data_IF_024483745905
#
_entry.id   IF_024483745905
#
_cell.length_a   1.000
_cell.length_b   1.000
_cell.length_c   1.000
_cell.angle_alpha   90.00
_cell.angle_beta   90.00
_cell.angle_gamma   90.00
#
_symmetry.space_group_name_H-M   'P 1'
#
loop_
_entity.id
_entity.type
_entity.pdbx_description
1 polymer ?
#
# COMPACT_ATOMS: atom_id res chain seq x y z
N UNK A 1 1.99 -8.14 26.91
CA UNK A 1 2.00 -7.84 25.47
C UNK A 1 2.60 -8.81 24.31
N UNK A 2 1.20 -9.70 23.56
CA UNK A 2 1.77 -10.30 22.81
C UNK A 2 2.46 -9.04 21.67
N UNK A 3 3.94 -9.35 21.59
CA UNK A 3 4.86 -8.72 20.43
C UNK A 3 3.80 -9.77 18.90
N UNK A 4 3.67 -8.55 18.02
CA UNK A 4 3.27 -8.59 16.73
C UNK A 4 4.10 -9.16 16.09
N UNK A 5 4.14 -10.69 16.15
CA UNK A 5 5.09 -11.60 15.08
C UNK A 5 4.47 -11.87 13.81
N UNK A 6 5.25 -10.45 12.47
CA UNK A 6 5.04 -10.63 11.10
C UNK A 6 4.84 -11.68 10.47
N UNK A 7 5.39 -12.78 10.69
CA UNK A 7 5.53 -14.00 10.41
C UNK A 7 5.45 -15.01 11.10
N UNK A 8 4.77 -16.21 11.40
CA UNK A 8 5.03 -17.29 11.97
C UNK A 8 5.56 -18.46 11.12
N UNK A 9 6.90 -19.01 11.39
CA UNK A 9 7.37 -20.09 10.82
C UNK A 9 7.27 -21.50 10.94
N UNK A 10 6.46 -22.07 10.48
CA UNK A 10 6.36 -23.99 10.31
C UNK A 10 7.25 -24.54 8.99
N UNK A 11 7.42 -25.79 9.80
CA UNK A 11 8.54 -26.69 9.60
C UNK A 11 7.18 -27.87 8.19
N UNK A 12 5.79 -27.77 8.47
CA UNK A 12 5.14 -28.61 7.95
C UNK A 12 3.49 -27.72 7.53
N UNK A 13 3.05 -27.94 6.03
CA UNK A 13 1.28 -27.87 6.36
C UNK A 13 0.74 -27.92 7.22
N UNK A 14 0.74 -29.07 7.81
CA UNK A 14 -0.08 -29.60 9.00
C UNK A 14 0.01 -28.86 10.41
N UNK A 15 1.27 -28.61 10.53
CA UNK A 15 1.43 -27.41 11.33
C UNK A 15 1.04 -26.45 11.26
N UNK A 16 1.08 -25.67 10.17
CA UNK A 16 0.28 -24.18 9.56
C UNK A 16 -0.59 -24.11 9.59
N UNK A 17 -1.89 -25.80 8.77
CA UNK A 17 -3.03 -25.09 9.47
C UNK A 17 -3.66 -25.23 10.89
N UNK A 18 -2.89 -26.26 11.62
CA UNK A 18 -3.44 -26.31 12.71
C UNK A 18 -3.13 -24.25 13.61
N UNK A 19 -1.72 -23.93 13.70
CA UNK A 19 -1.84 -22.60 13.80
C UNK A 19 -2.49 -21.54 13.15
N UNK A 20 -3.09 -21.65 12.04
CA UNK A 20 -3.78 -20.71 11.74
C UNK A 20 -5.36 -21.11 11.67
N UNK A 21 -5.68 -21.74 12.22
CA UNK A 21 -7.18 -22.65 12.52
C UNK A 21 -7.79 -23.24 11.43
N UNK A 22 -7.55 -23.87 10.50
CA UNK A 22 -8.22 -23.85 9.10
C UNK A 22 -8.02 -25.66 8.91
N UNK A 23 -8.46 -26.59 8.50
CA UNK A 23 -8.26 -27.68 7.91
C UNK A 23 -7.05 -28.02 7.41
N UNK A 24 -6.76 -28.53 7.26
CA UNK A 24 -5.18 -29.00 6.42
C UNK A 24 -6.06 -29.66 4.98
N UNK A 25 -7.01 -30.39 5.25
CA UNK A 25 -7.51 -30.31 3.47
C UNK A 25 -7.74 -29.35 2.88
N UNK A 26 -8.54 -28.28 3.43
CA UNK A 26 -8.54 -27.06 2.77
C UNK A 26 -7.29 -25.57 2.19
N UNK A 27 -6.43 -26.11 3.44
CA UNK A 27 -5.07 -25.71 3.21
C UNK A 27 -4.38 -26.15 1.90
N UNK A 28 -4.44 -27.84 1.79
CA UNK A 28 -3.69 -28.53 1.18
C UNK A 28 -4.27 -28.11 -0.64
N UNK A 29 -5.51 -28.01 -0.29
CA UNK A 29 -6.34 -27.57 -2.02
C UNK A 29 -5.85 -26.15 -2.14
N UNK A 30 -6.28 -25.57 -1.68
CA UNK A 30 -5.57 -24.08 -2.26
C UNK A 30 -4.62 -23.93 -2.38
N UNK A 31 -3.20 -24.79 -1.77
CA UNK A 31 -1.95 -24.30 -2.14
C UNK A 31 -1.69 -25.23 -3.54
N UNK A 32 -2.06 -26.47 -3.74
CA UNK A 32 -2.65 -27.25 -4.85
C UNK A 32 -2.79 -26.74 -5.83
N UNK A 33 -3.62 -26.13 -6.15
CA UNK A 33 -4.64 -25.04 -6.80
C UNK A 33 -3.75 -24.03 -7.61
N UNK A 34 -2.96 -23.22 -6.38
CA UNK A 34 -2.01 -22.07 -6.75
C UNK A 34 -0.85 -22.90 -8.12
N UNK A 35 0.05 -23.54 -7.06
CA UNK A 35 1.20 -24.37 -7.29
C UNK A 35 0.68 -25.15 -8.68
N UNK A 36 -0.19 -25.52 -9.56
CA UNK A 36 -0.54 -25.86 -10.59
C UNK A 36 -0.88 -24.68 -11.67
N UNK A 37 -1.71 -23.50 -10.70
CA UNK A 37 -1.42 -22.37 -11.70
C UNK A 37 -0.42 -21.66 -12.00
N UNK A 38 0.64 -21.86 -11.20
CA UNK A 38 2.19 -21.54 -11.63
C UNK A 38 2.81 -22.20 -12.47
N UNK A 39 2.67 -23.30 -12.11
CA UNK A 39 3.02 -24.46 -13.53
C UNK A 39 2.28 -24.14 -14.80
N UNK A 40 1.37 -24.07 -15.11
CA UNK A 40 0.40 -23.54 -16.18
C UNK A 40 0.58 -21.83 -16.62
N UNK A 41 1.59 -21.45 -15.79
CA UNK A 41 1.10 -19.91 -15.67
C UNK A 41 -0.09 -18.85 -16.21
N UNK A 42 -1.09 -19.83 -16.00
CA UNK A 42 -2.49 -19.02 -16.16
C UNK A 42 -3.07 -19.26 -15.25
N UNK A 43 -3.86 -18.30 -14.37
CA UNK A 43 -5.00 -18.48 -13.14
C UNK A 43 -6.64 -18.30 -14.37
N UNK A 44 -7.46 -19.56 -14.14
CA UNK A 44 -8.76 -19.26 -14.85
C UNK A 44 -9.74 -18.50 -13.74
N UNK A 45 -9.30 -18.78 -12.55
CA UNK A 45 -10.43 -18.19 -11.82
C UNK A 45 -10.47 -16.74 -12.16
N UNK A 46 -9.04 -15.96 -11.41
CA UNK A 46 -8.60 -14.27 -11.01
C UNK A 46 -7.97 -13.78 -12.23
N UNK A 47 -7.36 -14.35 -13.36
CA UNK A 47 -7.34 -13.57 -14.19
C UNK A 47 -5.77 -13.42 -14.01
N UNK A 48 -4.53 -13.74 -12.99
CA UNK A 48 -3.46 -13.40 -12.93
C UNK A 48 -2.54 -13.83 -13.53
N UNK A 49 -1.72 -13.31 -14.36
CA UNK A 49 -0.90 -13.49 -15.23
C UNK A 49 0.77 -13.16 -14.84
N UNK A 50 0.92 -12.96 -13.33
CA UNK A 50 2.21 -12.98 -12.81
C UNK A 50 2.65 -13.93 -12.02
N UNK A 51 3.08 -14.94 -12.27
CA UNK A 51 3.47 -15.81 -10.80
C UNK A 51 4.78 -15.84 -10.81
N UNK A 52 5.04 -15.86 -8.73
CA UNK A 52 6.37 -16.14 -8.84
C UNK A 52 7.12 -17.19 -8.46
N UNK A 53 7.15 -18.08 -7.79
CA UNK A 53 6.99 -19.58 -7.91
C UNK A 53 6.20 -20.12 -6.85
N UNK A 54 5.73 -21.75 -7.25
CA UNK A 54 5.38 -22.80 -6.29
C UNK A 54 5.72 -22.44 -4.62
N UNK A 55 5.13 -22.39 -3.87
CA UNK A 55 4.40 -23.01 -2.52
C UNK A 55 4.83 -24.56 -2.18
N UNK A 56 5.89 -25.13 -2.36
CA UNK A 56 5.96 -26.60 -1.85
C UNK A 56 6.83 -27.00 -1.10
N UNK A 57 7.75 -26.02 -0.63
CA UNK A 57 9.20 -26.69 0.34
C UNK A 57 8.89 -25.70 1.43
N UNK A 58 8.95 -26.10 2.66
CA UNK A 58 9.46 -25.85 3.97
C UNK A 58 10.51 -24.84 4.03
N UNK A 59 10.75 -24.34 4.99
CA UNK A 59 9.78 -23.65 5.96
C UNK A 59 9.00 -23.05 5.58
N UNK A 60 7.56 -22.77 5.64
CA UNK A 60 6.47 -22.56 5.59
C UNK A 60 6.04 -20.94 6.28
N UNK A 61 5.62 -20.02 6.17
CA UNK A 61 5.22 -18.53 6.48
C UNK A 61 4.08 -17.73 6.20
N UNK A 62 3.52 -16.97 7.46
CA UNK A 62 2.22 -16.63 7.05
C UNK A 62 2.19 -15.49 7.99
N UNK A 63 1.39 -14.70 7.65
CA UNK A 63 1.32 -13.32 8.68
C UNK A 63 -0.45 -13.04 8.30
N UNK A 64 -0.67 -12.66 9.80
CA UNK A 64 -2.45 -12.13 9.80
C UNK A 64 -2.51 -10.86 8.45
N UNK A 65 -3.18 -10.98 7.58
CA UNK A 65 -3.93 -9.74 6.92
C UNK A 65 -5.10 -9.08 7.15
N UNK A 66 -4.69 -7.82 7.60
CA UNK A 66 -6.80 -7.21 6.90
C UNK A 66 -6.71 -6.21 5.60
N UNK A 67 -7.23 -6.51 4.93
CA UNK A 67 -7.93 -4.97 4.38
C UNK A 67 -8.13 -3.68 5.20
N UNK A 68 -7.12 -3.03 4.57
CA UNK A 68 -7.74 -1.41 5.12
C UNK A 68 -7.36 -0.45 4.06
N UNK A 69 -8.14 0.47 3.78
CA UNK A 69 -7.56 1.72 2.81
C UNK A 69 -6.38 2.55 3.11
N UNK A 70 -5.02 2.05 2.92
CA UNK A 70 -4.06 2.76 3.31
C UNK A 70 -3.86 4.15 2.70
N UNK A 71 -4.40 3.91 1.49
CA UNK A 71 -4.04 5.92 0.84
C UNK A 71 -5.33 5.78 0.13
N UNK A 72 -5.53 7.63 -0.02
CA UNK A 72 -6.30 7.89 -1.19
C UNK A 72 -5.16 8.46 -2.41
N UNK A 73 -5.56 8.01 -3.24
CA UNK A 73 -5.06 8.86 -4.71
C UNK A 73 -5.86 10.30 -5.05
N UNK A 74 -6.79 10.78 -5.06
CA UNK A 74 -7.19 11.65 -4.45
C UNK A 74 -6.96 12.32 -3.95
N UNK A 75 -7.22 14.21 -4.13
CA UNK A 75 -7.58 14.84 -3.27
C UNK A 75 -6.83 16.40 -3.44
N UNK A 76 -6.96 17.26 -2.81
CA UNK A 76 -6.58 18.74 -3.61
C UNK A 76 -5.61 18.91 -4.55
N UNK A 77 -5.86 19.56 -5.79
CA UNK A 77 -4.60 19.41 -6.45
C UNK A 77 -3.82 20.70 -6.04
N UNK A 78 -2.46 20.20 -6.47
CA UNK A 78 -1.22 21.90 -5.75
C UNK A 78 -0.33 21.87 -6.79
N UNK A 79 0.16 23.03 -6.80
CA UNK A 79 1.19 23.01 -7.19
C UNK A 79 2.65 23.07 -6.90
N UNK A 80 3.53 23.55 -7.88
CA UNK A 80 4.95 23.13 -6.94
C UNK A 80 5.47 24.10 -5.45
N UNK A 81 4.27 25.45 -5.36
CA UNK A 81 4.93 25.90 -4.42
C UNK A 81 3.77 25.12 -3.20
N UNK A 82 2.91 24.23 -3.50
CA UNK A 82 2.51 23.89 -2.58
C UNK A 82 0.97 24.90 -2.21
N UNK A 83 0.70 25.55 -3.37
CA UNK A 83 -0.82 25.89 -3.30
C UNK A 83 -1.76 25.23 -3.15
N UNK A 84 -2.81 25.49 -3.32
CA UNK A 84 -3.93 24.91 -3.89
C UNK A 84 -4.60 25.59 -5.18
N UNK A 85 -4.95 24.63 -5.85
CA UNK A 85 -5.57 25.21 -7.43
C UNK A 85 -6.84 24.89 -6.79
N UNK A 86 -7.53 25.59 -7.44
CA UNK A 86 -9.25 25.82 -8.29
C UNK A 86 -9.80 25.06 -9.09
N UNK A 87 -10.78 24.83 -10.07
CA UNK A 87 -10.82 24.36 -11.11
C UNK A 87 -10.73 24.95 -12.18
N UNK A 88 -10.16 25.91 -12.06
CA UNK A 88 -9.50 26.70 -13.28
C UNK A 88 -7.98 26.51 -13.72
N UNK A 89 -7.08 25.81 -12.75
CA UNK A 89 -5.83 25.75 -12.18
C UNK A 89 -5.17 27.01 -11.42
N UNK A 90 -6.03 27.92 -11.08
CA UNK A 90 -5.29 29.04 -10.54
C UNK A 90 -4.89 28.94 -9.23
N UNK A 91 -4.35 29.16 -8.52
CA UNK A 91 -3.82 29.23 -6.94
C UNK A 91 -5.08 29.86 -6.32
N UNK A 92 -5.50 29.39 -5.39
CA UNK A 92 -6.19 29.67 -4.36
C UNK A 92 -5.50 30.45 -3.29
N UNK A 93 -5.99 32.17 -3.03
CA UNK A 93 -4.97 33.06 -2.24
C UNK A 93 -5.08 32.41 -0.81
N UNK A 94 -3.69 32.23 -0.25
CA UNK A 94 -3.60 31.77 1.00
C UNK A 94 -3.84 30.30 1.77
N UNK A 95 -4.49 29.50 0.36
CA UNK A 95 -4.49 27.89 0.74
C UNK A 95 -3.55 26.90 -0.13
N UNK A 96 -2.98 26.38 1.05
CA UNK A 96 -1.76 25.55 0.90
C UNK A 96 -2.42 24.04 1.56
N UNK A 97 -1.98 23.08 0.99
CA UNK A 97 -2.04 21.60 1.31
C UNK A 97 -0.52 20.75 0.75
N UNK A 98 -0.46 19.94 1.96
CA UNK A 98 0.39 18.77 1.60
C UNK A 98 0.30 17.07 2.03
N UNK A 99 0.90 16.68 1.88
CA UNK A 99 0.58 15.43 2.40
C UNK A 99 -0.65 14.06 1.59
N UNK A 100 -1.45 13.54 2.10
CA UNK A 100 -2.45 12.46 1.87
C UNK A 100 -3.67 13.20 1.19
N UNK A 101 -3.79 14.95 1.92
CA UNK A 101 -4.97 14.95 1.54
C UNK A 101 -4.37 15.69 -0.23
N UNK A 102 -3.57 15.51 -0.66
CA UNK A 102 -3.21 16.44 -1.94
C UNK A 102 -3.52 15.16 -2.83
N UNK A 103 -3.64 15.34 -4.32
CA UNK A 103 -3.88 14.58 -5.45
C UNK A 103 -2.79 15.16 -6.88
N UNK A 104 -2.44 13.91 -6.94
CA UNK A 104 -2.00 14.16 -8.56
C UNK A 104 -0.34 14.10 -8.25
N UNK A 105 0.12 13.90 -6.51
CA UNK A 105 1.44 13.92 -6.71
C UNK A 105 1.80 12.52 -7.07
N UNK A 106 1.20 11.49 -6.59
CA UNK A 106 1.86 10.49 -7.09
C UNK A 106 0.99 9.71 -8.74
N UNK A 107 0.43 10.49 -9.06
CA UNK A 107 0.18 9.93 -9.97
C UNK A 107 -1.49 8.84 -9.72
N UNK A 108 -1.03 7.64 -10.79
CA UNK A 108 -2.21 6.50 -9.85
C UNK A 108 -1.63 5.66 -9.34
N UNK A 109 -0.50 5.50 -8.55
CA UNK A 109 -0.05 4.50 -8.12
C UNK A 109 1.39 5.06 -7.09
N UNK A 110 1.68 5.09 -6.07
CA UNK A 110 1.99 5.66 -5.18
C UNK A 110 3.08 4.63 -4.54
N UNK A 111 4.96 4.31 -4.49
CA UNK A 111 5.68 3.47 -4.32
C UNK A 111 5.83 3.42 -2.84
N UNK A 112 5.68 2.62 -2.08
CA UNK A 112 5.36 2.69 -0.38
C UNK A 112 6.89 3.25 0.21
N UNK A 113 7.24 3.60 1.19
CA UNK A 113 7.37 4.68 1.78
C UNK A 113 7.16 6.16 1.30
N UNK A 114 7.24 6.49 -0.20
CA UNK A 114 7.25 7.85 -0.57
C UNK A 114 5.94 8.70 -0.01
N UNK A 115 4.87 8.44 0.63
CA UNK A 115 4.00 9.41 1.61
C UNK A 115 4.80 9.98 2.59
N UNK A 116 5.57 9.62 3.37
CA UNK A 116 6.70 10.33 4.65
C UNK A 116 7.04 11.49 3.37
N UNK A 117 7.86 11.34 2.59
CA UNK A 117 8.81 12.18 1.94
C UNK A 117 7.30 13.40 1.48
N UNK A 118 6.84 12.62 0.87
CA UNK A 118 5.35 13.65 0.12
C UNK A 118 5.57 14.53 1.74
N UNK A 119 4.69 13.96 2.44
CA UNK A 119 4.06 15.08 3.60
C UNK A 119 5.45 15.90 4.65
N UNK A 120 7.00 15.28 4.26
CA UNK A 120 7.94 16.22 4.45
C UNK A 120 8.12 17.21 3.38
N UNK A 121 8.10 17.15 2.56
CA UNK A 121 8.91 17.83 1.60
C UNK A 121 7.71 18.87 1.07
N UNK A 122 6.52 18.53 0.81
CA UNK A 122 4.95 19.62 0.32
C UNK A 122 4.46 19.95 1.97
N UNK A 123 5.20 19.74 2.91
CA UNK A 123 4.52 20.42 4.38
C UNK A 123 6.13 21.12 4.46
N UNK A 124 6.84 21.16 3.83
CA UNK A 124 7.71 22.57 4.75
C UNK A 124 7.71 23.16 3.53
N UNK A 125 6.98 23.10 2.09
CA UNK A 125 7.06 24.30 1.18
C UNK A 125 5.79 24.90 1.61
N UNK A 126 4.36 24.24 1.95
CA UNK A 126 3.33 24.75 2.17
C UNK A 126 3.71 25.53 3.33
N UNK A 127 4.36 25.20 4.38
CA UNK A 127 4.78 26.20 5.67
C UNK A 127 5.41 27.24 5.20
N UNK A 128 6.37 27.20 4.51
CA UNK A 128 6.88 28.43 4.68
C UNK A 128 6.69 29.00 3.14
N UNK A 129 5.87 28.90 2.51
CA UNK A 129 4.66 29.60 1.59
C UNK A 129 4.03 30.54 2.86
N UNK A 130 3.20 29.72 3.58
CA UNK A 130 2.26 30.57 4.29
C UNK A 130 3.06 31.24 5.24
N UNK A 131 3.55 31.07 5.92
CA UNK A 131 4.89 32.00 6.56
C UNK A 131 5.09 33.29 5.77
N UNK A 132 5.85 33.08 4.54
CA UNK A 132 5.86 34.35 3.73
C UNK A 132 4.93 35.20 3.53
N UNK A 133 3.38 34.44 2.76
CA UNK A 133 2.27 35.52 2.98
C UNK A 133 1.97 35.87 4.39
N UNK A 134 1.83 35.63 5.34
CA UNK A 134 1.85 36.08 6.90
C UNK A 134 2.17 37.22 6.87
N UNK A 135 3.71 37.18 6.84
CA UNK A 135 4.95 38.39 7.18
C UNK A 135 4.57 39.58 5.73
N UNK A 136 3.94 38.87 5.41
CA UNK A 136 3.73 40.33 3.61
C UNK A 136 5.30 40.21 2.92
N UNK A 137 5.68 39.12 2.62
CA UNK A 137 6.90 38.85 2.46
C UNK A 137 6.89 37.91 0.83
#
# INVERSE_FOLDING_TARGET
>A
RRQRQMCIRDRSLTALAHDIGISIERLSFTMNSYNRMVAQGKDPRFGRTTFLQTIDTPPFYYGIERLCVHITMGGLLIDADARVLDRMNDPVPGLFAAGETTGGVHGRKRLGGNALTDAFVFGRIAGAGAARLALGR
#
